data_IF_612335137552
#
_entry.id   IF_612335137552
#
_cell.length_a   1.000
_cell.length_b   1.000
_cell.length_c   1.000
_cell.angle_alpha   90.00
_cell.angle_beta   90.00
_cell.angle_gamma   90.00
#
_symmetry.space_group_name_H-M   'P 1'
#
loop_
_entity.id
_entity.type
_entity.pdbx_description
1 polymer ?
#
# COMPACT_ATOMS: atom_id res chain seq x y z
N UNK A 1 25.22 21.84 -6.86
CA UNK A 1 26.65 20.66 -6.19
C UNK A 1 26.14 20.38 -5.20
N UNK A 2 26.26 19.09 -4.59
CA UNK A 2 26.24 18.43 -3.72
C UNK A 2 27.80 17.98 -2.98
N UNK A 3 27.43 18.60 -1.43
CA UNK A 3 29.17 18.33 -1.21
C UNK A 3 28.62 17.15 0.54
N UNK A 4 29.50 16.40 0.27
CA UNK A 4 29.93 15.33 1.38
C UNK A 4 29.68 16.18 2.71
N UNK A 5 29.55 15.47 4.46
CA UNK A 5 30.13 15.94 5.21
C UNK A 5 30.72 14.49 5.97
N UNK A 6 31.92 14.78 6.63
CA UNK A 6 32.31 13.46 7.72
C UNK A 6 32.34 14.15 8.69
N UNK A 7 32.27 14.11 9.52
CA UNK A 7 31.94 14.32 11.22
C UNK A 7 31.18 15.73 11.62
N UNK A 8 30.01 15.84 10.43
CA UNK A 8 29.42 17.04 10.86
C UNK A 8 30.10 18.10 9.96
N UNK A 9 31.59 18.26 9.87
CA UNK A 9 32.30 19.14 8.55
C UNK A 9 31.69 19.03 6.90
N UNK A 10 31.73 19.75 6.73
CA UNK A 10 31.17 19.64 4.75
C UNK A 10 32.68 19.95 4.11
N UNK A 11 32.69 18.69 2.72
CA UNK A 11 33.80 18.23 2.49
C UNK A 11 34.49 19.80 1.38
N UNK A 12 35.34 20.24 1.45
CA UNK A 12 35.63 21.58 0.44
C UNK A 12 35.45 20.83 -1.02
N UNK A 13 35.44 19.60 -1.56
CA UNK A 13 35.10 19.49 -2.77
C UNK A 13 33.98 18.81 -3.05
N UNK A 14 33.27 19.01 -3.89
CA UNK A 14 32.30 18.66 -4.19
C UNK A 14 32.12 17.11 -4.85
N UNK A 15 31.12 16.18 -4.76
CA UNK A 15 30.33 15.01 -4.62
C UNK A 15 30.51 14.45 -5.79
N UNK A 16 30.72 13.31 -6.87
CA UNK A 16 30.09 13.27 -8.05
C UNK A 16 28.57 13.09 -7.78
N UNK A 17 27.76 12.91 -7.30
CA UNK A 17 26.60 12.57 -7.10
C UNK A 17 25.63 14.33 -7.84
N UNK A 18 24.89 14.23 -8.63
CA UNK A 18 23.95 15.18 -9.61
C UNK A 18 22.50 14.82 -9.42
N UNK A 19 21.59 15.72 -8.82
CA UNK A 19 20.11 15.52 -8.65
C UNK A 19 19.90 14.97 -10.48
N UNK A 20 18.40 14.36 -9.82
CA UNK A 20 18.13 13.17 -11.26
C UNK A 20 18.66 11.91 -11.88
N UNK A 21 20.07 11.86 -11.20
CA UNK A 21 21.08 10.97 -11.88
C UNK A 21 20.56 9.45 -11.71
N UNK A 22 19.98 9.03 -10.98
CA UNK A 22 19.23 8.04 -10.53
C UNK A 22 17.87 8.01 -9.74
N UNK A 23 16.87 6.91 -10.72
CA UNK A 23 15.31 7.08 -10.19
C UNK A 23 15.34 7.07 -8.56
N UNK A 24 14.73 7.31 -7.81
CA UNK A 24 13.79 7.17 -7.01
C UNK A 24 13.20 6.23 -6.29
N UNK A 25 13.62 4.77 -4.93
CA UNK A 25 12.75 4.05 -5.24
C UNK A 25 12.57 3.94 -3.77
N UNK A 26 10.76 3.80 -3.50
CA UNK A 26 10.35 3.47 -2.31
C UNK A 26 10.71 2.11 -1.70
N UNK A 27 11.40 1.93 -0.93
CA UNK A 27 11.74 0.53 -0.17
C UNK A 27 10.70 0.01 0.55
N UNK A 28 9.50 1.18 1.48
CA UNK A 28 8.89 1.06 2.26
C UNK A 28 7.48 1.68 1.85
N UNK A 29 6.60 1.68 1.39
CA UNK A 29 5.56 2.39 1.46
C UNK A 29 4.38 1.54 2.35
N UNK A 30 3.57 2.35 3.20
CA UNK A 30 2.48 1.57 3.54
C UNK A 30 1.65 2.11 5.31
N UNK A 31 0.56 1.99 5.31
CA UNK A 31 0.04 2.37 6.74
C UNK A 31 -0.72 1.12 7.26
N UNK A 32 -0.53 1.52 8.64
CA UNK A 32 -1.75 0.63 9.48
C UNK A 32 -3.00 0.87 9.22
N UNK A 33 -3.65 -0.74 9.22
CA UNK A 33 -5.04 -1.11 8.69
C UNK A 33 -5.97 -0.86 10.22
N UNK A 34 -5.91 0.74 9.73
CA UNK A 34 -6.63 1.59 11.45
C UNK A 34 -7.57 2.43 10.77
N UNK A 35 -8.27 2.96 11.72
CA UNK A 35 -9.45 4.24 11.12
C UNK A 35 -7.99 5.50 11.08
N UNK A 36 -8.28 6.10 10.09
CA UNK A 36 -6.99 7.66 10.09
C UNK A 36 -5.86 6.65 9.56
N UNK A 37 -5.72 5.39 9.87
CA UNK A 37 -3.95 5.09 9.29
C UNK A 37 -3.18 6.51 8.70
N UNK A 38 -3.87 6.31 7.17
CA UNK A 38 -3.13 7.37 6.19
C UNK A 38 -2.58 8.54 7.17
N UNK A 39 -3.34 9.65 8.21
CA UNK A 39 -3.06 10.55 8.80
C UNK A 39 -1.43 10.40 9.53
N UNK A 40 -1.04 9.50 9.85
CA UNK A 40 0.44 9.12 10.13
C UNK A 40 0.91 7.44 9.41
N UNK A 41 1.15 7.23 8.47
CA UNK A 41 1.35 5.80 7.81
C UNK A 41 2.43 5.29 8.16
N UNK A 42 3.64 6.22 8.89
CA UNK A 42 4.29 5.07 9.93
C UNK A 42 4.31 5.23 11.31
N UNK A 43 3.18 5.25 11.96
CA UNK A 43 2.89 5.03 13.19
C UNK A 43 2.03 3.80 13.39
N UNK A 44 2.09 2.77 14.32
CA UNK A 44 0.81 2.00 14.03
C UNK A 44 0.87 1.09 15.57
N UNK A 45 -0.15 1.11 16.14
CA UNK A 45 -0.33 0.39 17.30
C UNK A 45 0.33 -0.76 17.97
N UNK A 46 1.54 -0.47 18.94
CA UNK A 46 2.16 -1.95 19.02
C UNK A 46 2.18 -1.70 20.66
N UNK A 47 1.82 -2.31 21.70
CA UNK A 47 1.97 -2.18 23.08
C UNK A 47 2.93 -2.54 23.54
N UNK A 48 3.78 -3.19 22.74
CA UNK A 48 5.24 -3.43 22.73
C UNK A 48 6.44 -2.84 22.87
N UNK A 49 6.06 -1.87 21.66
CA UNK A 49 7.02 -0.50 21.44
C UNK A 49 6.72 0.72 22.50
N UNK A 50 7.68 1.05 22.61
CA UNK A 50 8.03 2.77 23.04
C UNK A 50 7.54 3.71 22.18
N UNK A 51 7.33 3.30 20.88
CA UNK A 51 6.94 4.57 19.53
C UNK A 51 5.76 3.88 19.68
N UNK A 52 4.96 2.86 20.05
CA UNK A 52 3.74 2.22 19.66
C UNK A 52 2.47 3.19 20.14
N UNK A 53 1.64 3.95 18.96
CA UNK A 53 0.62 4.53 19.41
C UNK A 53 -0.04 4.77 17.88
N UNK A 54 -1.74 4.79 18.28
CA UNK A 54 -2.26 5.33 17.20
C UNK A 54 -1.73 6.57 16.41
N UNK A 55 -2.37 6.26 15.20
CA UNK A 55 -2.21 7.16 14.21
C UNK A 55 -3.06 8.91 14.79
N UNK A 56 -3.02 9.93 14.38
CA UNK A 56 -3.91 11.46 14.73
C UNK A 56 -5.43 10.65 14.30
N UNK A 57 -6.38 10.75 15.35
CA UNK A 57 -7.87 10.69 15.20
C UNK A 57 -8.26 9.42 15.27
N UNK A 58 -7.44 8.52 15.00
CA UNK A 58 -7.30 7.18 15.19
C UNK A 58 -8.27 6.75 16.38
N UNK A 59 -8.80 6.01 16.47
CA UNK A 59 -9.60 5.28 17.46
C UNK A 59 -8.90 3.50 17.17
N UNK A 60 -8.08 3.43 16.67
CA UNK A 60 -7.11 2.17 16.70
C UNK A 60 -8.85 0.91 16.19
N UNK A 61 -9.76 1.49 15.67
CA UNK A 61 -10.20 0.12 14.86
C UNK A 61 -9.89 0.12 13.41
N UNK A 62 -10.12 -1.11 13.16
CA UNK A 62 -9.30 -1.61 12.06
C UNK A 62 -10.16 -1.58 10.91
N UNK A 63 -9.38 -0.72 9.54
CA UNK A 63 -9.53 -0.61 8.54
C UNK A 63 -9.29 -0.77 7.67
N UNK A 64 -9.04 -1.28 7.07
CA UNK A 64 -8.59 -1.80 5.39
C UNK A 64 -8.75 -1.14 4.53
N UNK A 65 -10.52 -0.64 4.42
CA UNK A 65 -10.54 0.61 3.18
C UNK A 65 -9.44 1.57 3.01
N UNK A 66 -9.12 1.55 4.58
CA UNK A 66 -8.05 3.17 4.72
C UNK A 66 -6.86 2.83 4.35
N UNK A 67 -6.58 1.57 4.49
CA UNK A 67 -4.74 1.21 4.55
C UNK A 67 -4.96 0.83 2.65
N UNK A 68 -5.81 0.13 1.90
CA UNK A 68 -6.07 0.17 0.44
C UNK A 68 -6.29 1.84 -0.25
N UNK A 69 -6.71 2.64 0.09
CA UNK A 69 -6.50 3.64 -0.49
C UNK A 69 -5.61 4.24 -0.43
N UNK A 70 -5.06 4.46 0.71
CA UNK A 70 -3.73 5.13 1.19
C UNK A 70 -2.51 4.31 -0.46
N UNK A 71 -2.64 3.26 -0.20
CA UNK A 71 -1.55 2.39 -1.65
C UNK A 71 -2.03 3.00 -3.15
N UNK A 72 -3.42 2.68 -3.18
CA UNK A 72 -4.10 3.30 -4.15
C UNK A 72 -3.40 4.57 -4.68
N UNK A 73 -3.60 5.94 -3.60
CA UNK A 73 -3.15 6.75 -4.02
C UNK A 73 -1.96 7.65 -4.17
N UNK A 74 -1.02 6.59 -3.55
CA UNK A 74 0.00 6.62 -3.20
C UNK A 74 1.08 6.16 -4.64
N UNK A 75 0.67 4.65 -5.21
CA UNK A 75 1.39 4.39 -6.29
C UNK A 75 0.37 5.18 -7.41
N UNK A 76 -0.80 5.28 -7.50
CA UNK A 76 -1.15 6.40 -8.57
C UNK A 76 -1.25 7.38 -8.54
N UNK A 77 -0.36 8.20 -7.89
CA UNK A 77 -0.28 9.49 -8.23
C UNK A 77 1.70 9.58 -8.62
N UNK A 78 2.35 8.89 -8.87
CA UNK A 78 3.64 7.84 -9.16
C UNK A 78 3.67 7.08 -10.95
N UNK A 79 1.92 6.66 -10.67
CA UNK A 79 1.79 5.93 -11.99
C UNK A 79 1.82 6.33 -13.24
N UNK A 80 2.32 6.52 -14.27
CA UNK A 80 1.97 6.93 -15.56
C UNK A 80 0.63 6.59 -16.15
N UNK A 81 0.37 5.26 -15.84
CA UNK A 81 -0.95 4.16 -16.48
C UNK A 81 -2.14 4.26 -15.61
N UNK A 82 -2.04 5.71 -14.26
CA UNK A 82 -3.11 5.62 -13.69
C UNK A 82 -4.22 6.38 -14.16
N UNK A 83 -5.22 6.79 -14.14
CA UNK A 83 -6.18 8.08 -14.32
C UNK A 83 -5.96 9.45 -13.68
N UNK A 84 -5.67 9.79 -14.19
CA UNK A 84 -5.12 11.33 -13.64
C UNK A 84 -4.15 11.66 -13.50
N UNK A 85 -2.86 10.82 -14.11
CA UNK A 85 -1.51 10.96 -14.18
C UNK A 85 -1.24 11.86 -14.36
N UNK A 86 -0.38 13.16 -14.15
CA UNK A 86 -0.15 14.12 -14.13
C UNK A 86 1.49 14.08 -14.55
N UNK A 87 2.10 14.55 -15.58
CA UNK A 87 3.32 14.44 -15.49
C UNK A 87 4.69 15.11 -15.02
N UNK A 88 4.04 16.39 -14.19
CA UNK A 88 4.76 17.10 -13.30
C UNK A 88 4.77 16.12 -11.59
N UNK A 89 3.87 15.80 -11.71
CA UNK A 89 4.12 14.75 -10.71
C UNK A 89 5.07 13.72 -10.54
N UNK A 90 5.17 13.14 -11.30
CA UNK A 90 6.46 12.27 -11.51
C UNK A 90 7.49 12.71 -13.00
N UNK A 91 8.47 13.56 -13.41
CA UNK A 91 8.66 14.30 -14.39
C UNK A 91 9.83 12.91 -14.96
N UNK A 92 10.39 13.53 -16.18
CA UNK A 92 11.45 13.07 -16.96
C UNK A 92 12.67 13.28 -16.25
N UNK A 93 13.88 12.60 -15.76
CA UNK A 93 14.67 13.32 -15.46
C UNK A 93 15.48 13.62 -16.93
N UNK A 94 15.83 14.46 -17.65
CA UNK A 94 16.81 15.01 -18.82
C UNK A 94 18.49 14.73 -18.74
N UNK A 95 18.63 13.46 -17.21
CA UNK A 95 19.97 13.30 -17.55
C UNK A 95 19.79 11.84 -17.71
N UNK A 96 18.94 11.15 -17.65
CA UNK A 96 19.17 9.51 -17.48
C UNK A 96 17.48 8.93 -18.68
N UNK A 97 16.61 10.29 -18.73
CA UNK A 97 15.65 9.91 -19.34
C UNK A 97 14.76 8.85 -19.09
N UNK A 98 14.53 8.50 -18.03
CA UNK A 98 13.37 8.12 -17.16
C UNK A 98 12.85 8.73 -15.91
N UNK A 99 12.14 8.05 -15.44
CA UNK A 99 10.80 8.95 -14.77
C UNK A 99 11.35 9.21 -13.36
N UNK A 100 11.86 9.67 -12.70
CA UNK A 100 12.33 10.45 -10.98
C UNK A 100 11.95 9.13 -9.79
N UNK A 101 10.76 8.77 -9.89
CA UNK A 101 10.16 7.80 -9.47
C UNK A 101 9.65 6.71 -9.96
N UNK A 102 10.24 5.70 -9.62
CA UNK A 102 10.50 4.03 -10.26
C UNK A 102 9.32 3.59 -9.18
N UNK A 103 8.31 3.62 -9.63
CA UNK A 103 6.92 3.14 -9.04
C UNK A 103 6.41 1.46 -9.26
N UNK A 104 7.21 0.80 -10.15
CA UNK A 104 7.08 -0.29 -10.56
C UNK A 104 8.30 -1.21 -9.79
N UNK A 105 8.60 -0.44 -9.33
CA UNK A 105 9.84 -1.07 -8.00
C UNK A 105 9.83 -0.60 -6.66
N UNK A 106 8.21 0.02 -6.53
CA UNK A 106 8.15 0.18 -4.87
C UNK A 106 7.59 -0.92 -4.13
N UNK A 107 8.04 -1.03 -2.81
CA UNK A 107 7.69 -1.99 -1.86
C UNK A 107 6.68 -1.84 -1.03
N UNK A 108 5.61 -2.39 -0.97
CA UNK A 108 4.63 -2.34 0.03
C UNK A 108 5.29 -3.10 1.45
N UNK A 109 5.21 -2.11 2.33
CA UNK A 109 5.31 -3.00 3.59
C UNK A 109 3.98 -3.18 4.58
N UNK A 110 3.55 -4.32 4.94
CA UNK A 110 4.31 -5.42 4.27
C UNK A 110 3.70 -6.69 4.19
N UNK A 111 4.05 -7.62 2.98
CA UNK A 111 4.04 -8.89 3.35
C UNK A 111 4.57 -9.28 4.18
N UNK A 112 3.32 -10.60 5.04
CA UNK A 112 4.84 -11.42 5.80
C UNK A 112 4.59 -13.06 5.06
N UNK A 113 5.91 -13.58 4.76
CA UNK A 113 6.01 -14.90 4.67
C UNK A 113 6.23 -16.26 5.68
N UNK A 114 5.57 -15.30 7.00
CA UNK A 114 5.47 -16.32 8.26
C UNK A 114 4.18 -17.28 7.82
N UNK A 115 4.78 -18.70 8.24
CA UNK A 115 3.44 -19.40 7.22
C UNK A 115 1.53 -19.59 8.30
N UNK A 116 1.17 -18.85 7.64
CA UNK A 116 -0.20 -19.03 7.65
C UNK A 116 -0.57 -20.42 8.01
N UNK A 117 -1.68 -20.73 8.78
CA UNK A 117 -2.48 -19.71 9.62
C UNK A 117 -1.74 -19.79 11.31
N UNK A 118 -0.63 -20.53 11.61
CA UNK A 118 0.39 -20.82 12.68
C UNK A 118 0.88 -19.37 12.88
N UNK A 119 1.32 -18.37 11.75
CA UNK A 119 1.14 -16.77 12.44
C UNK A 119 -0.12 -16.37 11.49
N UNK A 120 -0.65 -15.46 12.30
CA UNK A 120 -0.67 -14.71 13.26
C UNK A 120 -1.19 -15.80 14.68
N UNK A 121 -1.85 -16.36 14.50
CA UNK A 121 -2.55 -17.62 15.61
C UNK A 121 -1.61 -17.62 16.63
N UNK A 122 -0.85 -18.31 16.78
CA UNK A 122 0.82 -18.81 17.77
C UNK A 122 1.42 -17.71 18.25
N UNK A 123 0.77 -16.83 19.05
CA UNK A 123 1.52 -15.91 19.56
C UNK A 123 1.89 -16.48 20.86
N UNK A 124 2.32 -17.17 21.21
CA UNK A 124 3.72 -18.16 21.99
C UNK A 124 4.66 -18.10 21.31
N UNK A 125 5.04 -18.01 20.17
CA UNK A 125 5.74 -18.07 19.36
C UNK A 125 6.03 -17.08 18.47
N UNK A 126 4.83 -16.14 18.57
CA UNK A 126 4.88 -14.52 17.31
C UNK A 126 4.30 -13.75 18.22
N UNK A 127 4.91 -13.07 19.06
CA UNK A 127 4.50 -12.01 20.23
C UNK A 127 3.61 -11.20 19.40
N UNK A 128 3.79 -10.57 18.10
CA UNK A 128 3.19 -9.57 17.51
C UNK A 128 2.22 -9.83 16.46
N UNK A 129 1.65 -11.37 16.67
CA UNK A 129 0.47 -12.31 16.17
C UNK A 129 -1.09 -11.03 16.29
N UNK A 130 -0.70 -10.12 17.58
CA UNK A 130 -1.96 -9.65 17.85
C UNK A 130 -2.13 -8.60 17.10
N UNK A 131 -1.21 -8.04 16.53
CA UNK A 131 -1.12 -6.96 15.73
C UNK A 131 -1.59 -7.41 14.01
N UNK A 132 -1.37 -8.57 13.71
CA UNK A 132 -2.03 -8.79 12.82
C UNK A 132 -2.81 -7.70 11.70
N UNK A 133 -4.32 -7.55 12.36
CA UNK A 133 -5.56 -7.28 11.75
C UNK A 133 -5.47 -5.31 11.60
N UNK A 134 -4.26 -4.99 12.58
CA UNK A 134 -4.24 -3.48 12.58
C UNK A 134 -2.87 -2.96 12.35
N UNK A 135 -2.10 -3.80 12.25
CA UNK A 135 -1.02 -3.35 11.10
C UNK A 135 -0.46 -3.12 9.85
N UNK A 136 0.46 -3.03 9.74
CA UNK A 136 1.07 -2.80 8.24
C UNK A 136 0.71 -4.03 7.61
N UNK A 137 0.57 -5.10 8.08
CA UNK A 137 0.52 -6.33 6.84
C UNK A 137 -0.58 -5.79 6.02
N UNK A 138 -0.28 -6.33 4.51
CA UNK A 138 -1.15 -7.42 3.84
C UNK A 138 -1.75 -8.06 3.97
N UNK A 139 -2.40 -8.68 4.47
CA UNK A 139 -3.43 -9.57 4.66
C UNK A 139 -3.72 -11.09 3.76
N UNK A 140 -3.05 -10.55 2.01
CA UNK A 140 -3.50 -11.28 1.31
C UNK A 140 -5.09 -11.42 0.84
N UNK A 141 -5.85 -10.78 1.59
CA UNK A 141 -7.33 -10.52 1.57
C UNK A 141 -7.32 -9.62 0.69
N UNK A 142 -8.60 -9.38 -0.04
CA UNK A 142 -9.06 -8.29 -0.61
C UNK A 142 -9.24 -7.58 -0.02
N UNK A 143 -9.26 -7.06 1.16
CA UNK A 143 -9.08 -6.55 2.07
C UNK A 143 -10.76 -5.63 1.30
N UNK A 144 -11.19 -4.62 2.24
CA UNK A 144 -12.48 -3.58 2.26
C UNK A 144 -12.48 -3.23 0.71
N UNK A 145 -13.65 -3.47 -0.20
CA UNK A 145 -13.51 -2.93 -0.92
C UNK A 145 -14.96 -2.29 -1.33
N UNK A 146 -15.19 -1.25 -2.27
CA UNK A 146 -16.64 -0.97 -3.17
C UNK A 146 -17.12 -2.56 -3.35
N UNK A 147 -18.50 -2.59 -3.33
CA UNK A 147 -19.09 -3.53 -4.11
C UNK A 147 -18.82 -3.85 -5.62
N UNK A 148 -19.43 -2.54 -6.03
CA UNK A 148 -18.88 -2.31 -7.69
C UNK A 148 -17.31 -2.95 -7.83
N UNK A 149 -16.42 -2.15 -7.38
CA UNK A 149 -14.92 -2.93 -7.66
C UNK A 149 -14.67 -3.92 -7.74
N UNK A 150 -15.32 -5.04 -6.97
CA UNK A 150 -15.44 -6.64 -6.62
C UNK A 150 -16.42 -7.07 -7.96
N UNK A 151 -16.89 -6.71 -8.55
CA UNK A 151 -18.21 -6.98 -9.57
C UNK A 151 -17.33 -6.77 -10.93
N UNK A 152 -17.38 -5.88 -10.89
CA UNK A 152 -16.29 -5.23 -12.28
C UNK A 152 -14.75 -6.14 -12.27
N UNK A 153 -13.84 -6.30 -11.14
CA UNK A 153 -12.80 -7.50 -10.87
C UNK A 153 -13.09 -8.51 -11.07
N UNK A 154 -14.40 -9.11 -10.66
CA UNK A 154 -14.93 -10.29 -11.17
C UNK A 154 -15.11 -11.11 -12.59
N UNK A 155 -16.09 -9.89 -13.41
CA UNK A 155 -16.52 -9.55 -14.86
C UNK A 155 -15.33 -9.87 -15.66
N UNK A 156 -14.21 -8.93 -15.08
CA UNK A 156 -13.05 -9.03 -15.64
C UNK A 156 -11.77 -10.73 -15.48
N UNK A 157 -12.33 -10.59 -14.68
CA UNK A 157 -11.54 -11.94 -14.70
C UNK A 157 -12.21 -13.59 -15.44
N UNK A 158 -13.35 -13.24 -15.57
CA UNK A 158 -14.33 -14.22 -16.27
C UNK A 158 -14.50 -13.71 -17.66
N UNK A 159 -13.94 -12.86 -17.92
CA UNK A 159 -13.87 -12.23 -19.82
C UNK A 159 -14.63 -11.72 -20.19
N UNK A 160 -15.92 -11.44 -19.51
CA UNK A 160 -16.99 -10.46 -19.37
C UNK A 160 -16.41 -9.11 -20.30
N UNK A 161 -17.97 -9.03 -20.88
CA UNK A 161 -17.22 -7.42 -21.37
C UNK A 161 -17.23 -6.36 -20.10
N UNK A 162 -16.82 -4.78 -20.08
CA UNK A 162 -17.21 -3.72 -19.60
C UNK A 162 -18.31 -4.27 -18.66
N UNK A 163 -18.10 -4.01 -17.18
CA UNK A 163 -20.04 -3.59 -16.11
C UNK A 163 -19.71 -2.28 -15.57
N UNK A 164 -20.46 -1.63 -15.77
CA UNK A 164 -21.18 -0.11 -15.12
C UNK A 164 -20.98 -0.67 -13.29
N UNK A 165 -20.32 -0.66 -13.04
CA UNK A 165 -21.20 -1.03 -11.19
C UNK A 165 -20.65 0.33 -10.19
N UNK A 166 -20.58 1.31 -10.85
CA UNK A 166 -20.98 2.41 -10.07
C UNK A 166 -20.93 2.81 -9.53
N UNK A 167 -22.24 2.99 -9.33
CA UNK A 167 -23.89 2.53 -8.31
C UNK A 167 -23.69 1.81 -7.10
N UNK A 168 -23.05 0.84 -7.32
CA UNK A 168 -22.93 -0.31 -6.19
C UNK A 168 -21.59 0.23 -5.29
N UNK A 169 -21.92 1.28 -4.45
CA UNK A 169 -21.10 2.05 -3.74
C UNK A 169 -20.68 1.00 -1.77
N UNK A 170 -21.67 0.31 -1.36
CA UNK A 170 -21.61 -0.74 -0.31
C UNK A 170 -20.18 -0.81 -0.28
N UNK A 171 -19.26 -1.14 0.55
CA UNK A 171 -18.24 -2.00 1.40
C UNK A 171 -18.62 -2.76 1.90
N UNK A 172 -17.71 -4.07 0.67
CA UNK A 172 -17.27 -5.10 0.86
C UNK A 172 -16.28 -5.91 1.63
N UNK A 173 -16.31 -6.15 2.93
CA UNK A 173 -15.33 -6.89 3.52
C UNK A 173 -14.26 -8.36 2.91
N UNK A 174 -15.15 -8.54 2.36
CA UNK A 174 -14.20 -10.17 1.70
C UNK A 174 -14.87 -11.24 0.91
N UNK A 175 -14.92 -11.69 -0.38
CA UNK A 175 -15.17 -13.09 -0.81
C UNK A 175 -14.42 -14.10 -0.57
N UNK A 176 -15.00 -15.07 -0.50
CA UNK A 176 -13.81 -16.74 -0.43
C UNK A 176 -14.71 -17.30 -1.80
N UNK A 177 -14.30 -17.76 -2.97
CA UNK A 177 -15.07 -18.62 -3.82
C UNK A 177 -14.48 -19.99 -3.43
N UNK A 178 -15.25 -20.48 -3.13
CA UNK A 178 -14.65 -22.34 -2.79
C UNK A 178 -15.40 -22.95 -3.61
N UNK A 179 -16.27 -22.89 -4.48
CA UNK A 179 -16.66 -24.05 -5.84
C UNK A 179 -16.85 -22.99 -6.86
N UNK A 180 -16.91 -23.90 -8.09
CA UNK A 180 -17.46 -23.01 -9.77
C UNK A 180 -18.48 -23.11 -9.74
N UNK A 181 -19.03 -21.96 -9.69
CA UNK A 181 -19.57 -21.01 -9.70
C UNK A 181 -19.99 -20.31 -11.49
N UNK A 182 -21.43 -19.91 -11.58
CA UNK A 182 -21.46 -18.41 -12.65
C UNK A 182 -21.20 -17.40 -12.03
N UNK A 183 -21.00 -16.29 -12.54
CA UNK A 183 -21.19 -15.05 -11.72
C UNK A 183 -22.48 -14.88 -11.50
N UNK A 184 -22.99 -15.13 -12.22
CA UNK A 184 -24.91 -15.22 -11.33
C UNK A 184 -24.81 -15.58 -9.86
N UNK A 185 -24.23 -16.90 -9.78
CA UNK A 185 -24.24 -17.48 -8.77
C UNK A 185 -23.54 -17.04 -7.67
N UNK A 186 -22.60 -16.00 -8.17
CA UNK A 186 -21.26 -15.37 -6.63
C UNK A 186 -22.25 -14.51 -6.38
N UNK A 187 -22.95 -13.55 -7.23
CA UNK A 187 -24.16 -12.02 -6.88
C UNK A 187 -25.23 -12.37 -6.17
N UNK A 188 -25.84 -13.69 -6.15
CA UNK A 188 -27.18 -14.24 -5.78
C UNK A 188 -26.83 -14.45 -4.53
#
# INVERSE_FOLDING_TARGET
RHYGRVGGVELATASAWLPGLKPIRFTEIGCPAVDFGPNQPNVFPDARSSEGRSPWFSHGRRDDAAQRRYLEALIGHFDPAASGFRSADNPISPRDGRRMVDVARAHVWTWDARPYPWFPLATDVWQDGGNWQTGHWLTGRLGAAPLGEVVEALAKALGLATIDATGLTPVFDGLAIAERGSLRDLLT
#
